data_IF_963518812488
#
_entry.id   IF_963518812488
#
_cell.length_a   1.000
_cell.length_b   1.000
_cell.length_c   1.000
_cell.angle_alpha   90.00
_cell.angle_beta   90.00
_cell.angle_gamma   90.00
#
_symmetry.space_group_name_H-M   'P 1'
#
loop_
_entity.id
_entity.type
_entity.pdbx_description
1 polymer ?
#
# COMPACT_ATOMS: atom_id res chain seq x y z
N UNK A 1 3.45 -4.29 63.36
CA UNK A 1 4.80 -3.84 62.02
C UNK A 1 4.59 -4.30 61.21
N UNK A 2 4.09 -3.59 59.72
CA UNK A 2 3.86 -3.99 58.63
C UNK A 2 5.07 -4.30 57.74
N UNK A 3 4.59 -5.43 57.11
CA UNK A 3 5.51 -5.78 55.70
C UNK A 3 4.48 -5.76 54.43
N UNK A 4 4.57 -4.97 53.76
CA UNK A 4 4.01 -5.17 52.68
C UNK A 4 4.58 -6.14 51.42
N UNK A 5 3.64 -6.92 50.94
CA UNK A 5 4.66 -7.62 49.94
C UNK A 5 4.87 -7.01 48.77
N UNK A 6 5.98 -6.50 48.81
CA UNK A 6 6.73 -5.94 47.40
C UNK A 6 7.58 -6.75 46.26
N UNK A 7 6.78 -7.75 45.52
CA UNK A 7 7.72 -8.61 44.67
C UNK A 7 6.92 -8.07 43.52
N UNK A 8 7.55 -7.21 42.86
CA UNK A 8 6.62 -7.16 41.47
C UNK A 8 7.81 -7.22 40.47
N UNK A 9 7.87 -8.37 41.04
CA UNK A 9 9.12 -9.01 39.42
C UNK A 9 8.24 -9.58 38.71
N UNK A 10 7.70 -8.92 37.57
CA UNK A 10 7.46 -9.22 36.09
C UNK A 10 8.06 -10.80 35.93
N UNK A 11 7.99 -11.56 36.09
CA UNK A 11 8.96 -12.66 35.28
C UNK A 11 8.99 -12.40 33.52
N UNK A 12 9.87 -12.32 33.18
CA UNK A 12 9.90 -12.13 31.78
C UNK A 12 9.24 -13.58 30.78
N UNK A 13 8.99 -14.71 31.32
CA UNK A 13 8.79 -15.73 31.00
C UNK A 13 7.03 -15.40 31.45
N UNK A 14 6.75 -15.06 32.20
CA UNK A 14 5.44 -14.40 32.52
C UNK A 14 4.85 -13.83 31.10
N UNK A 15 6.10 -12.96 30.94
CA UNK A 15 5.80 -11.79 29.67
C UNK A 15 5.42 -12.51 28.73
N UNK A 16 6.40 -13.71 28.47
CA UNK A 16 6.25 -14.33 27.15
C UNK A 16 5.29 -15.38 27.29
N UNK A 17 4.81 -15.83 28.22
CA UNK A 17 3.51 -17.04 28.60
C UNK A 17 2.27 -15.84 28.15
N UNK A 18 2.40 -15.04 28.83
CA UNK A 18 1.35 -13.73 28.64
C UNK A 18 0.87 -13.06 26.98
N UNK A 19 1.86 -12.89 26.19
CA UNK A 19 2.47 -13.01 24.70
C UNK A 19 1.58 -13.61 23.87
N UNK A 20 2.53 -15.17 24.39
CA UNK A 20 2.00 -16.42 23.75
C UNK A 20 0.40 -16.55 24.20
N UNK A 21 0.13 -16.53 24.82
CA UNK A 21 -1.67 -16.39 25.22
C UNK A 21 -2.19 -15.19 24.44
N UNK A 22 -2.15 -14.40 24.32
CA UNK A 22 -2.57 -13.03 23.39
C UNK A 22 -2.54 -13.49 21.92
N UNK A 23 -1.21 -14.22 21.55
CA UNK A 23 -1.19 -15.03 19.90
C UNK A 23 -1.88 -15.94 19.70
N UNK A 24 -2.32 -16.65 21.19
CA UNK A 24 -3.57 -18.13 20.83
C UNK A 24 -4.48 -17.38 21.13
N UNK A 25 -5.27 -16.19 21.76
CA UNK A 25 -6.29 -16.03 21.47
C UNK A 25 -6.46 -15.50 19.96
N UNK A 26 -7.20 -16.59 19.05
CA UNK A 26 -8.23 -16.85 18.05
C UNK A 26 -8.90 -15.47 17.93
N UNK A 27 -7.73 -14.23 17.98
CA UNK A 27 -9.01 -12.68 17.94
C UNK A 27 -9.34 -12.41 16.66
N UNK A 28 -9.71 -14.24 15.77
CA UNK A 28 -10.42 -13.75 14.44
C UNK A 28 -11.78 -14.34 14.98
N UNK A 29 -12.67 -13.46 14.55
CA UNK A 29 -13.22 -12.19 13.77
C UNK A 29 -13.15 -11.03 13.88
N UNK A 30 -13.23 -10.47 14.68
CA UNK A 30 -13.32 -9.35 15.53
C UNK A 30 -12.13 -8.20 14.89
N UNK A 31 -10.88 -8.55 14.79
CA UNK A 31 -9.61 -7.37 14.28
C UNK A 31 -9.93 -7.02 12.97
N UNK A 32 -10.48 -8.42 11.99
CA UNK A 32 -10.58 -7.98 10.26
C UNK A 32 -12.38 -7.21 10.40
N UNK A 33 -13.26 -7.39 10.89
CA UNK A 33 -14.35 -6.24 10.89
C UNK A 33 -14.11 -5.33 11.85
N UNK A 34 -12.91 -5.35 12.31
CA UNK A 34 -12.83 -3.91 12.79
C UNK A 34 -12.40 -2.57 11.55
N UNK A 35 -11.41 -3.43 10.95
CA UNK A 35 -10.75 -2.99 9.32
C UNK A 35 -11.90 -2.51 8.94
N UNK A 36 -13.00 -3.78 8.17
CA UNK A 36 -14.08 -3.39 7.27
C UNK A 36 -14.85 -2.33 8.31
N UNK A 37 -15.11 -2.05 8.87
CA UNK A 37 -16.12 -0.96 9.74
C UNK A 37 -14.48 0.31 9.55
N UNK A 38 -13.80 0.51 9.54
CA UNK A 38 -12.42 1.93 9.72
C UNK A 38 -12.91 2.02 8.71
N UNK A 39 -12.66 0.95 7.21
CA UNK A 39 -12.62 1.08 5.45
C UNK A 39 -13.80 1.94 5.33
N UNK A 40 -15.06 1.36 5.97
CA UNK A 40 -16.20 2.06 6.04
C UNK A 40 -16.49 3.16 6.27
N UNK A 41 -16.26 3.65 7.49
CA UNK A 41 -16.44 4.74 8.02
C UNK A 41 -15.26 5.89 7.34
N UNK A 42 -14.01 5.70 6.70
CA UNK A 42 -13.80 6.76 5.95
C UNK A 42 -14.11 6.71 4.82
N UNK A 43 -14.43 5.86 3.84
CA UNK A 43 -14.87 6.01 2.70
C UNK A 43 -16.17 7.03 3.37
N UNK A 44 -17.43 6.31 3.88
CA UNK A 44 -18.50 7.75 4.49
C UNK A 44 -17.81 8.93 4.64
N UNK A 45 -17.19 8.99 5.37
CA UNK A 45 -16.08 10.66 6.09
C UNK A 45 -15.90 11.10 4.34
N UNK A 46 -15.43 10.45 3.67
CA UNK A 46 -14.90 11.14 2.53
C UNK A 46 -16.19 11.94 1.62
N UNK A 47 -17.09 10.84 1.39
CA UNK A 47 -18.21 11.13 0.24
C UNK A 47 -19.16 11.86 0.95
N UNK A 48 -19.71 11.49 2.34
CA UNK A 48 -20.78 12.69 3.41
C UNK A 48 -19.87 13.24 4.00
N UNK A 49 -18.83 13.91 4.58
CA UNK A 49 -18.75 14.78 5.10
C UNK A 49 -19.34 15.94 4.94
N UNK A 50 -20.14 17.09 5.68
CA UNK A 50 -20.55 18.22 5.73
C UNK A 50 -19.92 19.26 4.98
N UNK A 51 -19.53 19.76 4.15
CA UNK A 51 -18.65 20.90 3.45
C UNK A 51 -17.35 20.59 3.11
N UNK A 52 -17.32 19.28 2.41
CA UNK A 52 -16.45 18.60 2.01
C UNK A 52 -14.93 18.83 3.03
N UNK A 53 -15.07 18.84 4.36
CA UNK A 53 -13.77 19.31 5.10
C UNK A 53 -12.74 18.12 5.05
N UNK A 54 -13.63 17.28 5.20
CA UNK A 54 -12.36 15.91 5.36
C UNK A 54 -11.34 16.01 3.82
N UNK A 55 -12.46 15.90 2.67
CA UNK A 55 -11.66 15.70 1.41
C UNK A 55 -10.84 17.01 1.33
N UNK A 56 -11.26 18.03 1.64
CA UNK A 56 -10.12 19.24 1.32
C UNK A 56 -9.18 18.84 2.42
N UNK A 57 -8.49 18.25 3.53
CA UNK A 57 -8.01 18.01 4.37
C UNK A 57 -7.06 16.99 3.80
N UNK A 58 -7.81 15.68 3.20
CA UNK A 58 -6.73 14.63 2.39
C UNK A 58 -6.12 15.22 1.03
N UNK A 59 -6.83 15.92 0.46
CA UNK A 59 -6.23 16.38 -0.57
C UNK A 59 -5.02 17.51 -0.47
N UNK A 60 -5.00 17.93 0.73
CA UNK A 60 -3.58 18.91 1.37
C UNK A 60 -2.45 18.38 0.60
N UNK A 61 -1.69 19.09 -0.31
CA UNK A 61 -0.39 18.33 -1.26
C UNK A 61 0.46 17.29 0.07
N UNK A 62 1.06 18.11 0.99
CA UNK A 62 1.36 17.74 2.59
C UNK A 62 0.54 16.03 2.78
N UNK A 63 -0.08 16.37 3.38
CA UNK A 63 -1.02 15.27 4.19
C UNK A 63 -0.94 14.17 2.97
N UNK A 64 -1.24 14.43 1.92
CA UNK A 64 -1.49 13.45 0.52
C UNK A 64 0.16 12.20 0.65
N UNK A 65 1.02 13.42 0.69
CA UNK A 65 2.21 12.48 0.46
C UNK A 65 2.65 11.74 1.68
N UNK A 66 1.81 12.01 2.99
CA UNK A 66 2.26 11.65 3.95
C UNK A 66 1.33 9.91 3.92
N UNK A 67 0.56 10.22 3.50
CA UNK A 67 -0.90 8.93 3.28
C UNK A 67 0.16 8.12 2.06
N UNK A 68 0.74 8.78 0.99
CA UNK A 68 1.39 8.30 0.09
C UNK A 68 2.78 7.08 0.44
N UNK A 69 3.64 7.65 1.76
CA UNK A 69 4.74 6.84 2.22
C UNK A 69 3.61 6.09 3.28
N UNK A 70 2.89 6.02 3.79
CA UNK A 70 2.20 5.11 4.86
C UNK A 70 1.91 3.83 3.47
N UNK A 71 0.88 4.22 2.83
CA UNK A 71 0.37 2.97 1.96
C UNK A 71 1.56 2.52 1.11
N UNK A 72 2.59 2.95 1.30
CA UNK A 72 4.02 1.81 0.50
C UNK A 72 4.62 1.82 1.27
N UNK A 73 4.48 1.76 2.63
CA UNK A 73 4.72 0.97 3.82
C UNK A 73 4.80 -0.70 4.25
N UNK A 74 2.51 -0.14 4.43
CA UNK A 74 1.55 -1.23 4.19
C UNK A 74 1.98 -2.12 2.89
N UNK A 75 2.23 -1.71 1.93
CA UNK A 75 2.30 -2.60 0.18
C UNK A 75 3.47 -3.46 0.66
N UNK A 76 4.76 -2.93 1.01
CA UNK A 76 5.74 -3.80 0.81
C UNK A 76 5.96 -4.58 2.01
N UNK A 77 5.56 -4.14 3.40
CA UNK A 77 4.85 -5.22 4.21
C UNK A 77 3.67 -6.65 3.95
N UNK A 78 3.03 -6.08 2.65
CA UNK A 78 1.79 -7.37 2.60
C UNK A 78 2.58 -8.04 1.51
N UNK A 79 3.46 -7.95 0.55
CA UNK A 79 4.64 -8.32 -0.43
C UNK A 79 5.20 -9.55 0.52
N UNK A 80 6.23 -8.57 1.81
CA UNK A 80 7.05 -9.47 2.49
C UNK A 80 6.62 -10.81 3.39
N UNK A 81 5.12 -10.89 3.75
CA UNK A 81 4.14 -11.23 4.27
C UNK A 81 3.60 -12.54 3.39
N UNK A 82 3.54 -11.89 2.02
CA UNK A 82 3.04 -13.02 1.18
C UNK A 82 4.79 -13.79 0.70
N UNK A 83 5.07 -13.22 0.75
CA UNK A 83 6.62 -14.06 0.00
C UNK A 83 7.28 -15.40 1.16
N UNK A 84 6.74 -14.58 2.25
CA UNK A 84 6.98 -15.88 3.70
C UNK A 84 5.95 -16.65 4.05
N UNK A 85 4.47 -16.07 3.34
CA UNK A 85 3.88 -17.36 3.11
C UNK A 85 4.10 -18.34 2.24
N UNK A 86 4.42 -18.05 0.78
CA UNK A 86 4.69 -18.77 -0.05
C UNK A 86 5.81 -19.47 0.40
N UNK A 87 6.78 -19.40 0.76
CA UNK A 87 7.98 -19.72 1.04
C UNK A 87 7.59 -20.81 2.62
N UNK A 88 6.81 -20.67 3.06
CA UNK A 88 6.11 -21.52 3.99
C UNK A 88 5.51 -22.90 3.10
N UNK A 89 4.56 -22.62 1.96
CA UNK A 89 3.84 -23.60 1.76
C UNK A 89 4.65 -24.49 0.33
N UNK A 90 5.53 -23.76 -0.38
CA UNK A 90 6.20 -24.06 -1.40
C UNK A 90 7.48 -23.91 -1.63
N UNK A 91 8.24 -24.49 -0.76
CA UNK A 91 9.85 -23.83 -0.44
C UNK A 91 10.31 -24.21 -1.53
N UNK A 92 10.39 -24.67 -2.53
CA UNK A 92 11.40 -25.64 -3.66
C UNK A 92 10.86 -24.56 -4.77
N UNK A 93 9.92 -23.72 -4.77
CA UNK A 93 9.56 -23.10 -5.90
C UNK A 93 9.21 -21.09 -5.88
N UNK A 94 10.62 -21.16 -6.15
CA UNK A 94 10.80 -19.77 -6.36
C UNK A 94 9.61 -18.51 -7.12
N UNK A 95 9.15 -19.67 -8.21
CA UNK A 95 8.44 -18.60 -9.58
C UNK A 95 6.86 -18.25 -8.53
N UNK A 96 6.77 -19.69 -7.70
CA UNK A 96 5.26 -19.14 -7.08
C UNK A 96 5.53 -18.16 -5.94
N UNK A 97 6.36 -18.11 -4.77
CA UNK A 97 7.00 -17.28 -4.11
C UNK A 97 6.82 -15.33 -4.49
N UNK A 98 7.73 -15.78 -5.84
CA UNK A 98 7.04 -14.69 -7.03
C UNK A 98 5.92 -13.74 -6.66
N UNK A 99 5.05 -14.94 -7.57
CA UNK A 99 3.64 -14.47 -8.09
C UNK A 99 2.89 -14.40 -6.42
N UNK A 100 3.16 -14.57 -5.67
CA UNK A 100 1.97 -14.50 -4.46
C UNK A 100 2.72 -13.03 -3.71
N UNK A 101 3.82 -12.85 -3.89
CA UNK A 101 4.39 -11.71 -3.44
C UNK A 101 3.76 -10.49 -4.59
N UNK A 102 3.80 -10.49 -5.91
CA UNK A 102 3.26 -9.52 -6.37
C UNK A 102 1.50 -9.55 -6.74
N UNK A 103 1.10 -10.77 -6.71
CA UNK A 103 -0.52 -11.07 -6.22
C UNK A 103 -0.29 -9.93 -5.11
N UNK A 104 0.19 -10.25 -3.98
CA UNK A 104 -0.47 -9.42 -2.56
C UNK A 104 -0.29 -7.51 -2.87
N UNK A 105 1.34 -7.67 -3.74
CA UNK A 105 1.76 -6.01 -3.67
C UNK A 105 0.44 -5.10 -4.92
N UNK A 106 0.16 -5.88 -5.77
CA UNK A 106 -0.18 -5.24 -7.08
C UNK A 106 -1.87 -5.46 -7.10
N UNK A 107 -2.26 -6.77 -6.61
CA UNK A 107 -3.80 -7.52 -7.10
C UNK A 107 -4.80 -6.09 -7.01
N UNK A 108 -4.52 -4.34 -6.54
CA UNK A 108 -5.54 -4.02 -6.79
C UNK A 108 -5.30 -3.32 -8.22
N UNK A 109 -4.89 -3.95 -9.25
CA UNK A 109 -4.98 -3.11 -10.02
C UNK A 109 -5.89 -4.57 -10.79
N UNK A 110 -5.96 -5.26 -10.90
CA UNK A 110 -6.21 -6.32 -11.13
C UNK A 110 -8.22 -6.49 -10.86
N UNK A 111 -8.27 -6.10 -9.20
CA UNK A 111 -9.87 -5.59 -8.78
C UNK A 111 -10.32 -4.41 -9.77
N UNK A 112 -9.77 -3.67 -10.01
CA UNK A 112 -9.78 -2.18 -10.44
C UNK A 112 -10.50 -2.84 -11.93
N UNK A 113 -9.98 -3.65 -12.94
CA UNK A 113 -10.54 -4.46 -13.74
C UNK A 113 -12.19 -4.91 -14.08
N UNK A 114 -11.52 -5.59 -12.63
CA UNK A 114 -12.95 -6.29 -12.59
C UNK A 114 -14.09 -5.64 -11.98
N UNK A 115 -13.61 -3.90 -11.32
CA UNK A 115 -15.05 -3.33 -10.92
C UNK A 115 -15.38 -2.82 -12.04
N UNK A 116 -14.74 -2.19 -13.14
CA UNK A 116 -14.85 -1.19 -14.03
C UNK A 116 -15.59 -2.12 -15.29
N UNK A 117 -15.74 -3.53 -15.18
CA UNK A 117 -16.30 -4.53 -16.19
C UNK A 117 -17.70 -4.53 -15.42
N UNK A 118 -17.82 -4.53 -13.98
CA UNK A 118 -19.29 -4.74 -13.46
C UNK A 118 -19.83 -3.28 -13.35
N UNK A 119 -19.28 -2.28 -13.41
CA UNK A 119 -20.15 -1.06 -13.53
C UNK A 119 -20.34 -0.67 -15.03
N UNK A 120 -20.24 -1.63 -16.19
CA UNK A 120 -20.09 -1.29 -17.46
C UNK A 120 -19.46 -0.54 -18.14
N UNK A 121 -18.62 0.38 -17.98
CA UNK A 121 -17.56 1.28 -18.26
C UNK A 121 -16.06 0.65 -18.77
N UNK A 122 -16.16 -0.41 -19.45
CA UNK A 122 -15.03 -1.11 -19.70
C UNK A 122 -14.49 -0.35 -20.58
N UNK A 123 -12.92 0.10 -20.31
CA UNK A 123 -12.15 0.92 -21.50
C UNK A 123 -10.71 -0.18 -21.40
N UNK A 124 -11.13 -1.02 -23.08
CA UNK A 124 -10.02 -2.27 -23.15
C UNK A 124 -8.53 -1.51 -23.65
N UNK A 125 -8.17 -0.02 -23.04
CA UNK A 125 -6.91 0.46 -23.38
C UNK A 125 -5.82 0.53 -22.20
N UNK A 126 -6.42 0.21 -21.10
CA UNK A 126 -5.75 0.35 -19.74
C UNK A 126 -5.63 -1.17 -18.81
N UNK A 127 -5.02 -1.94 -19.14
CA UNK A 127 -4.67 -3.32 -18.84
C UNK A 127 -3.20 -3.22 -18.90
N UNK A 128 -3.39 -3.27 -17.20
CA UNK A 128 -2.01 -3.28 -16.62
C UNK A 128 -1.43 -4.48 -16.60
N UNK A 129 -1.77 -5.19 -17.31
CA UNK A 129 -1.31 -6.53 -17.70
C UNK A 129 -0.10 -6.22 -19.10
N UNK A 130 -0.95 -5.80 -20.11
CA UNK A 130 -0.43 -5.39 -21.19
C UNK A 130 0.54 -4.14 -21.42
N UNK A 131 0.41 -3.28 -20.48
CA UNK A 131 1.52 -2.23 -20.07
C UNK A 131 1.88 -2.36 -18.60
N UNK A 132 2.83 -2.78 -17.78
CA UNK A 132 2.71 -3.12 -16.49
C UNK A 132 3.38 -0.93 -15.93
N UNK A 133 2.11 -1.10 -15.19
CA UNK A 133 2.49 0.40 -14.30
C UNK A 133 3.55 0.27 -13.84
N UNK A 134 4.60 1.26 -13.74
CA UNK A 134 5.59 1.39 -13.02
C UNK A 134 5.91 0.62 -11.55
N UNK A 135 4.97 1.02 -10.60
CA UNK A 135 4.19 0.23 -9.58
C UNK A 135 4.31 -1.21 -9.92
N UNK A 136 3.98 -1.87 -10.75
CA UNK A 136 4.16 -3.69 -11.10
C UNK A 136 5.47 -3.98 -11.39
N UNK A 137 6.28 -2.94 -12.15
CA UNK A 137 7.29 -3.60 -12.26
C UNK A 137 8.03 -3.58 -11.02
N UNK A 138 7.74 -2.36 -10.23
CA UNK A 138 8.70 -2.43 -8.27
C UNK A 138 8.16 -3.72 -7.81
N UNK A 139 6.69 -4.08 -8.04
CA UNK A 139 6.86 -5.06 -6.93
C UNK A 139 7.18 -6.31 -7.11
N UNK A 140 7.42 -6.74 -8.45
CA UNK A 140 8.16 -7.78 -9.00
C UNK A 140 9.56 -7.69 -8.62
N UNK A 141 10.68 -6.43 -8.85
CA UNK A 141 11.56 -6.86 -8.13
C UNK A 141 11.64 -6.40 -6.51
N UNK A 142 10.51 -5.99 -6.02
CA UNK A 142 10.50 -6.45 -4.12
C UNK A 142 10.15 -7.77 -4.16
N UNK A 143 9.49 -8.29 -5.11
CA UNK A 143 9.30 -10.03 -4.37
C UNK A 143 10.47 -10.53 -4.96
N UNK A 144 10.88 -10.70 -5.83
CA UNK A 144 12.10 -11.41 -6.41
C UNK A 144 13.18 -11.08 -5.68
N UNK A 145 13.96 -9.91 -4.85
CA UNK A 145 14.32 -9.42 -3.89
C UNK A 145 14.05 -9.91 -2.45
N UNK A 146 12.99 -10.09 -1.82
CA UNK A 146 12.29 -11.08 -0.57
C UNK A 146 12.64 -12.34 -1.00
N UNK A 147 12.38 -13.12 -2.02
CA UNK A 147 12.27 -14.19 -2.35
C UNK A 147 13.83 -14.70 -2.71
N UNK A 148 14.67 -14.14 -3.07
CA UNK A 148 16.29 -14.34 -2.78
C UNK A 148 16.86 -14.00 -1.22
N UNK A 149 16.56 -13.44 -0.39
CA UNK A 149 16.91 -12.76 0.71
C UNK A 149 16.20 -14.25 1.44
N UNK A 150 15.19 -14.54 1.17
CA UNK A 150 14.78 -16.14 2.18
C UNK A 150 15.58 -17.07 1.86
N UNK A 151 15.90 -17.16 0.57
CA UNK A 151 16.71 -18.32 0.13
C UNK A 151 18.21 -18.56 0.58
N UNK A 152 18.44 -17.86 1.38
CA UNK A 152 19.90 -17.50 1.87
C UNK A 152 21.29 -18.05 1.07
N UNK A 153 20.84 -17.88 -0.64
CA UNK A 153 22.57 -17.73 -1.21
C UNK A 153 23.20 -17.05 -1.79
N UNK A 154 22.49 -15.81 -1.52
CA UNK A 154 23.50 -14.31 -1.71
C UNK A 154 22.90 -12.93 -1.00
N UNK A 155 22.28 -12.95 -0.45
CA UNK A 155 22.16 -11.73 0.92
C UNK A 155 22.13 -12.34 2.02
N UNK A 156 23.49 -12.02 3.19
CA UNK A 156 23.64 -11.77 4.41
C UNK A 156 23.37 -10.26 4.71
N UNK A 157 22.41 -9.80 3.97
CA UNK A 157 22.39 -8.35 4.38
C UNK A 157 20.89 -8.17 5.91
N UNK A 158 20.84 -7.61 6.77
CA UNK A 158 20.27 -7.67 7.60
C UNK A 158 18.54 -7.30 7.39
N UNK A 159 17.69 -7.94 7.76
CA UNK A 159 15.96 -7.62 6.77
C UNK A 159 15.69 -6.55 6.96
N UNK A 160 16.33 -5.66 7.91
CA UNK A 160 15.87 -4.24 7.77
C UNK A 160 16.10 -3.21 6.51
N UNK A 161 17.86 -3.91 6.49
CA UNK A 161 18.36 -3.11 5.10
C UNK A 161 17.51 -3.50 4.12
N UNK A 162 17.24 -4.81 3.76
CA UNK A 162 16.27 -5.18 2.38
C UNK A 162 15.25 -4.58 2.49
N UNK A 163 13.90 -4.52 3.98
CA UNK A 163 12.77 -4.15 3.65
C UNK A 163 12.77 -2.30 3.54
N UNK A 164 14.27 -1.82 4.12
CA UNK A 164 14.58 -0.37 3.40
C UNK A 164 14.19 0.03 2.42
N UNK A 165 15.62 -0.97 1.79
CA UNK A 165 15.66 -0.58 0.26
C UNK A 165 14.72 -0.87 -0.69
N UNK A 166 13.91 -1.82 -0.59
CA UNK A 166 12.67 -1.79 -1.05
C UNK A 166 11.19 -1.10 -0.93
N UNK A 167 11.39 -0.40 0.42
CA UNK A 167 10.51 0.93 0.72
C UNK A 167 10.87 2.31 -0.52
N UNK A 168 12.30 2.20 -0.09
CA UNK A 168 13.39 3.56 -0.58
C UNK A 168 12.91 3.22 -2.91
N UNK A 169 13.14 2.14 -3.24
CA UNK A 169 12.73 1.35 -4.36
C UNK A 169 10.87 1.93 -4.58
N UNK A 170 10.07 1.68 -3.81
CA UNK A 170 8.67 1.91 -4.01
C UNK A 170 8.64 3.32 -3.99
N UNK A 171 9.19 4.10 -2.97
CA UNK A 171 8.76 5.24 -3.13
C UNK A 171 9.62 5.96 -3.72
N UNK A 172 10.78 6.00 -4.17
CA UNK A 172 11.46 6.33 -5.64
C UNK A 172 10.19 6.34 -6.72
N UNK A 173 9.54 5.43 -7.27
CA UNK A 173 8.88 5.13 -8.28
C UNK A 173 7.35 5.78 -8.26
N UNK A 174 7.05 5.72 -6.86
CA UNK A 174 6.06 6.89 -6.75
C UNK A 174 6.10 8.14 -6.32
N UNK A 175 7.10 8.72 -6.44
CA UNK A 175 7.79 9.70 -6.35
C UNK A 175 7.25 10.78 -7.89
N UNK A 176 8.25 9.55 -8.82
CA UNK A 176 8.78 9.76 -10.12
C UNK A 176 6.82 9.90 -10.79
N UNK A 177 6.20 8.94 -10.06
CA UNK A 177 4.50 9.18 -10.32
C UNK A 177 3.80 10.31 -10.59
N UNK A 178 4.13 10.93 -8.87
CA UNK A 178 3.62 11.82 -8.63
C UNK A 178 3.76 12.82 -9.27
N UNK A 179 5.14 13.29 -9.45
CA UNK A 179 5.86 14.55 -10.45
C UNK A 179 5.13 14.05 -11.94
N UNK A 180 5.26 12.90 -12.33
CA UNK A 180 4.43 12.97 -13.96
C UNK A 180 2.84 13.17 -13.50
N UNK A 181 2.14 12.75 -13.08
CA UNK A 181 0.49 13.59 -12.71
C UNK A 181 0.60 14.73 -12.63
N UNK A 182 1.68 15.48 -11.75
CA UNK A 182 1.69 16.73 -11.61
C UNK A 182 1.73 17.28 -12.92
N UNK A 183 3.27 17.27 -13.60
CA UNK A 183 3.33 17.38 -14.86
C UNK A 183 1.98 17.32 -15.97
N UNK A 184 1.21 16.54 -15.64
CA UNK A 184 0.21 16.32 -16.99
C UNK A 184 -1.00 17.27 -16.48
N UNK A 185 -1.08 17.57 -15.19
CA UNK A 185 -2.20 18.16 -14.92
C UNK A 185 -2.00 19.56 -15.08
N UNK A 186 -0.39 20.23 -14.70
CA UNK A 186 -0.11 21.47 -15.60
C UNK A 186 -0.62 21.97 -16.97
N UNK A 187 -0.23 20.92 -17.59
CA UNK A 187 -0.26 20.74 -18.95
C UNK A 187 -1.78 20.83 -19.82
N UNK A 188 -2.42 20.87 -19.04
CA UNK A 188 -4.29 20.03 -18.87
C UNK A 188 -4.74 21.79 -18.43
N UNK A 189 -4.47 21.86 -17.53
CA UNK A 189 -4.62 23.55 -16.89
C UNK A 189 -3.94 24.94 -18.16
N UNK A 190 -2.92 24.55 -18.28
CA UNK A 190 -2.53 25.06 -19.44
C UNK A 190 -2.90 25.41 -21.22
N UNK A 191 -3.71 24.06 -21.16
CA UNK A 191 -4.25 24.13 -22.13
C UNK A 191 -6.14 24.42 -22.20
N UNK A 192 -6.49 24.16 -20.95
CA UNK A 192 -7.77 24.90 -20.86
C UNK A 192 -7.93 26.75 -20.72
N UNK A 193 -6.74 27.02 -20.20
CA UNK A 193 -6.45 28.88 -20.23
C UNK A 193 -6.18 28.99 -21.75
N UNK A 194 -5.38 28.41 -22.50
CA UNK A 194 -5.22 28.66 -23.95
C UNK A 194 -6.79 28.69 -24.78
N UNK A 195 -7.21 28.11 -24.47
CA UNK A 195 -9.08 27.88 -25.07
C UNK A 195 -9.74 28.64 -24.45
N UNK A 196 -9.59 29.01 -23.33
CA UNK A 196 -10.32 30.63 -22.91
C UNK A 196 -9.84 31.83 -23.44
N UNK A 197 -8.79 32.10 -23.44
CA UNK A 197 -8.15 33.22 -24.05
C UNK A 197 -8.41 33.31 -25.52
N UNK A 198 -8.38 32.20 -26.77
CA UNK A 198 -9.21 32.17 -27.71
C UNK A 198 -10.17 32.07 -27.41
N UNK A 199 -11.52 31.63 -26.91
CA UNK A 199 -12.73 32.08 -26.88
C UNK A 199 -12.93 33.75 -26.56
N UNK A 200 -12.20 33.87 -25.26
CA UNK A 200 -12.42 35.55 -25.36
C UNK A 200 -12.11 36.68 -26.60
N UNK A 201 -10.69 36.24 -26.99
CA UNK A 201 -10.32 37.67 -28.12
C UNK A 201 -11.52 36.98 -29.41
N UNK A 202 -11.94 35.84 -29.77
CA UNK A 202 -13.37 35.86 -30.72
C UNK A 202 -14.78 36.69 -29.89
N UNK A 203 -14.61 36.89 -29.00
CA UNK A 203 -15.76 37.84 -28.61
C UNK A 203 -15.76 39.54 -28.43
N UNK A 204 -14.47 39.37 -28.59
CA UNK A 204 -14.17 40.91 -28.96
C UNK A 204 -13.53 41.28 -30.29
N UNK A 205 -13.61 41.00 -31.07
CA UNK A 205 -13.93 41.02 -32.82
C UNK A 205 -14.94 40.68 -33.33
#
# INVERSE_FOLDING_TARGET
MGMWPMDWEMDHDSLISAGSALQKLRMYPYFDVAHYLLASLVWYGVFYSPFDIVHKLISFKLIKVVVSIAKEVQRTHKISHGVAYAAKLYPESYMVQVLVGVAKGAGSGVVKIVEQLVRGTWVPSQHEMLRPSFTTKACVVAALVFTLERNSMYVTAPHDLVYLRALLLCRAVDATREEANAGKKKIEDDLVDDKKWKKNDKKNK
#
